data_IF_538872031738
#
_entry.id   IF_538872031738
#
_cell.length_a   1.000
_cell.length_b   1.000
_cell.length_c   1.000
_cell.angle_alpha   90.00
_cell.angle_beta   90.00
_cell.angle_gamma   90.00
#
_symmetry.space_group_name_H-M   'P 1'
#
loop_
_entity.id
_entity.type
_entity.pdbx_description
1 polymer ?
#
# COMPACT_ATOMS: atom_id res chain seq x y z
N UNK A 1 27.69 60.82 -24.97
CA UNK A 1 27.25 59.13 -24.89
C UNK A 1 26.03 59.31 -25.05
N UNK A 2 25.65 58.41 -25.81
CA UNK A 2 23.78 58.31 -27.09
C UNK A 2 23.26 57.81 -26.29
N UNK A 3 22.27 58.44 -26.21
CA UNK A 3 20.90 57.69 -25.61
C UNK A 3 20.24 56.37 -25.90
N UNK A 4 20.60 56.18 -27.18
CA UNK A 4 20.04 54.85 -27.77
C UNK A 4 21.00 53.54 -26.63
N UNK A 5 22.53 53.76 -26.51
CA UNK A 5 23.21 53.17 -25.59
C UNK A 5 23.03 52.91 -24.63
N UNK A 6 22.24 53.74 -23.54
CA UNK A 6 21.51 53.70 -22.56
C UNK A 6 20.20 52.88 -22.21
N UNK A 7 19.54 53.10 -23.41
CA UNK A 7 18.32 51.92 -23.46
C UNK A 7 18.95 50.82 -23.81
N UNK A 8 19.83 50.67 -25.15
CA UNK A 8 20.33 48.86 -25.33
C UNK A 8 20.76 48.25 -23.52
N UNK A 9 21.44 48.89 -22.84
CA UNK A 9 22.13 48.71 -21.67
C UNK A 9 20.82 48.22 -21.11
N UNK A 10 19.77 48.91 -20.65
CA UNK A 10 18.77 48.55 -19.92
C UNK A 10 18.02 47.66 -20.55
N UNK A 11 17.92 47.68 -21.76
CA UNK A 11 17.35 46.15 -22.32
C UNK A 11 17.54 44.85 -21.97
N UNK A 12 19.54 44.94 -21.99
CA UNK A 12 19.77 44.03 -21.93
C UNK A 12 20.02 43.45 -20.44
N UNK A 13 19.81 44.62 -19.45
CA UNK A 13 20.01 44.07 -18.02
C UNK A 13 18.48 43.84 -17.65
N UNK A 14 17.30 43.77 -18.65
CA UNK A 14 16.23 43.46 -17.62
C UNK A 14 15.66 42.18 -18.41
N UNK A 15 16.34 41.76 -19.06
CA UNK A 15 16.00 40.09 -19.96
C UNK A 15 15.98 39.09 -18.46
N UNK A 16 17.02 39.20 -17.79
CA UNK A 16 16.89 37.65 -16.55
C UNK A 16 15.53 38.07 -15.35
N UNK A 17 14.67 38.68 -15.91
CA UNK A 17 13.20 38.89 -15.23
C UNK A 17 12.02 37.55 -15.72
N UNK A 18 12.76 37.01 -16.85
CA UNK A 18 11.78 36.38 -17.49
C UNK A 18 12.02 34.34 -17.16
N UNK A 19 13.61 34.62 -17.08
CA UNK A 19 13.93 33.23 -15.74
C UNK A 19 12.85 32.60 -15.64
N UNK A 20 12.03 31.81 -16.16
CA UNK A 20 11.42 30.57 -15.79
C UNK A 20 12.45 29.75 -14.99
N UNK A 21 12.52 29.36 -13.68
CA UNK A 21 13.42 28.32 -12.94
C UNK A 21 12.52 27.29 -13.82
N UNK A 22 13.97 26.88 -14.19
CA UNK A 22 13.66 25.29 -14.60
C UNK A 22 13.28 24.49 -13.33
N UNK A 23 11.94 23.96 -13.07
CA UNK A 23 11.69 22.69 -12.20
C UNK A 23 12.49 22.01 -12.43
N UNK A 24 13.82 21.59 -11.65
CA UNK A 24 14.06 20.09 -11.88
C UNK A 24 13.22 19.36 -11.56
N UNK A 25 13.74 18.45 -12.48
CA UNK A 25 12.83 17.34 -12.98
C UNK A 25 12.40 15.84 -12.00
N UNK A 26 12.14 16.11 -11.00
CA UNK A 26 12.48 15.27 -9.88
C UNK A 26 12.03 14.00 -10.12
N UNK A 27 13.59 12.80 -10.76
CA UNK A 27 13.18 11.79 -11.16
C UNK A 27 12.31 10.60 -10.24
N UNK A 28 11.17 10.47 -10.73
CA UNK A 28 10.65 9.26 -9.54
C UNK A 28 10.92 8.14 -9.17
N UNK A 29 10.99 8.20 -8.04
CA UNK A 29 11.55 7.17 -7.16
C UNK A 29 10.76 6.95 -6.33
N UNK A 30 10.98 5.84 -5.53
CA UNK A 30 10.23 5.37 -4.30
C UNK A 30 11.10 5.81 -2.97
N UNK A 31 10.02 6.47 -2.01
CA UNK A 31 10.30 6.78 -0.51
C UNK A 31 11.41 5.68 0.13
N UNK A 32 12.34 6.21 1.01
CA UNK A 32 13.11 5.30 1.27
C UNK A 32 12.49 4.49 2.20
N UNK A 33 11.44 5.26 3.58
CA UNK A 33 11.24 4.11 4.33
C UNK A 33 9.46 5.45 4.92
N UNK A 34 8.87 4.45 5.10
CA UNK A 34 7.11 5.38 5.23
C UNK A 34 6.65 4.05 5.89
N UNK A 35 6.56 4.56 7.29
CA UNK A 35 5.95 3.87 8.36
C UNK A 35 4.40 3.83 8.07
N UNK A 36 3.59 2.86 9.00
CA UNK A 36 2.15 3.02 8.37
C UNK A 36 1.12 2.59 9.81
N UNK A 37 0.24 3.17 9.73
CA UNK A 37 -0.92 2.53 10.57
C UNK A 37 -1.95 2.34 9.84
N UNK A 38 -2.52 1.09 9.70
CA UNK A 38 -3.77 1.23 9.22
C UNK A 38 -5.10 1.04 9.90
N UNK A 39 -6.27 1.44 9.79
CA UNK A 39 -7.27 1.44 10.45
C UNK A 39 -8.29 -0.36 10.68
N UNK A 40 -8.50 -0.24 9.17
CA UNK A 40 -9.74 -1.78 8.77
C UNK A 40 -9.17 -2.98 9.60
N UNK A 41 -8.54 -2.96 9.32
CA UNK A 41 -7.87 -4.26 10.00
C UNK A 41 -6.45 -3.21 10.78
N UNK A 42 -6.66 -3.20 12.22
CA UNK A 42 -5.40 -2.45 12.54
C UNK A 42 -4.59 -3.28 12.62
N UNK A 43 -3.20 -2.75 12.03
CA UNK A 43 -1.96 -2.78 11.57
C UNK A 43 -0.91 -1.66 11.81
N UNK A 44 0.32 -2.02 12.51
CA UNK A 44 1.53 -1.56 11.50
C UNK A 44 2.28 -1.82 10.93
N UNK A 45 3.10 -0.86 10.01
CA UNK A 45 3.37 -1.39 8.74
C UNK A 45 4.38 -0.65 8.77
N UNK A 46 5.82 -0.92 8.03
CA UNK A 46 6.58 -0.09 7.14
C UNK A 46 7.35 -0.75 5.92
N UNK A 47 7.01 0.51 5.04
CA UNK A 47 7.78 0.51 3.20
C UNK A 47 9.11 0.69 3.20
N UNK A 48 9.91 0.14 2.70
CA UNK A 48 11.22 0.18 2.64
C UNK A 48 11.61 0.04 1.05
N UNK A 49 12.20 1.18 0.69
CA UNK A 49 12.38 1.09 -0.85
C UNK A 49 13.83 0.57 -1.30
N UNK A 50 14.00 -0.29 -2.19
CA UNK A 50 15.10 -0.88 -1.74
C UNK A 50 15.82 -0.78 -3.43
N UNK A 51 15.14 0.08 -4.34
CA UNK A 51 15.79 0.40 -5.38
C UNK A 51 14.71 1.47 -6.11
N UNK A 52 15.02 2.15 -7.33
CA UNK A 52 14.07 3.33 -7.66
C UNK A 52 12.59 3.00 -7.78
N UNK A 53 12.23 2.09 -8.03
CA UNK A 53 10.86 1.18 -8.50
C UNK A 53 10.89 -0.06 -7.49
N UNK A 54 11.46 -0.58 -6.62
CA UNK A 54 11.04 -1.70 -5.62
C UNK A 54 11.27 -1.32 -4.64
N UNK A 55 10.29 -1.60 -3.57
CA UNK A 55 9.79 -1.66 -2.24
C UNK A 55 9.96 -3.10 -1.58
N UNK A 56 9.91 -3.02 -0.24
CA UNK A 56 9.24 -4.23 0.68
C UNK A 56 8.86 -3.35 1.50
N UNK A 57 7.57 -3.93 2.25
CA UNK A 57 6.22 -3.99 2.62
C UNK A 57 6.49 -4.92 4.03
N UNK A 58 6.61 -4.54 4.89
CA UNK A 58 6.38 -5.58 5.86
C UNK A 58 5.36 -5.08 7.10
N UNK A 59 3.90 -5.99 7.63
CA UNK A 59 3.29 -5.72 8.92
C UNK A 59 2.82 -6.30 9.56
N UNK A 60 2.78 -5.80 10.61
CA UNK A 60 1.52 -6.71 11.49
C UNK A 60 0.29 -6.61 11.71
N UNK A 61 -0.31 -7.45 11.97
CA UNK A 61 -2.15 -6.73 11.73
C UNK A 61 -3.08 -7.57 12.75
N UNK A 62 -4.16 -7.41 13.01
CA UNK A 62 -5.19 -8.09 13.57
C UNK A 62 -6.32 -8.77 12.50
N UNK A 63 -6.20 -9.86 11.88
CA UNK A 63 -6.98 -10.71 11.18
C UNK A 63 -8.62 -10.69 11.88
N UNK A 64 -9.39 -10.38 10.74
CA UNK A 64 -10.93 -10.72 11.07
C UNK A 64 -11.63 -11.83 10.41
N UNK A 65 -12.02 -12.78 10.90
CA UNK A 65 -12.82 -13.60 10.24
C UNK A 65 -14.25 -14.05 10.72
N UNK A 66 -15.10 -14.23 9.92
CA UNK A 66 -17.07 -14.39 9.56
C UNK A 66 -17.28 -15.06 8.44
N UNK A 67 -17.72 -16.75 9.51
CA UNK A 67 -18.27 -17.60 8.41
C UNK A 67 -19.87 -17.89 8.65
N UNK A 68 -20.52 -17.96 7.64
CA UNK A 68 -21.77 -18.19 7.44
C UNK A 68 -22.34 -19.27 7.54
N UNK A 69 -22.65 -20.36 7.95
CA UNK A 69 -23.51 -21.56 7.41
C UNK A 69 -24.91 -21.75 7.68
N UNK A 70 -25.43 -21.70 7.05
CA UNK A 70 -27.22 -22.64 6.44
C UNK A 70 -26.91 -23.37 5.80
N UNK A 71 -28.05 -24.38 6.53
CA UNK A 71 -28.55 -25.43 6.77
C UNK A 71 -29.90 -26.03 6.36
N UNK A 72 -30.63 -26.72 6.22
CA UNK A 72 -32.08 -26.79 5.90
C UNK A 72 -32.35 -28.29 7.42
N UNK A 73 -30.99 -28.88 7.29
CA UNK A 73 -31.14 -30.00 8.08
C UNK A 73 -30.06 -29.83 9.57
N UNK A 74 -29.23 -29.05 9.66
CA UNK A 74 -28.49 -29.42 10.69
C UNK A 74 -28.51 -27.92 11.46
N UNK A 75 -29.10 -27.08 10.67
CA UNK A 75 -29.35 -25.54 11.35
C UNK A 75 -28.63 -24.37 10.55
N UNK A 76 -29.02 -23.42 10.76
CA UNK A 76 -28.20 -22.01 10.54
C UNK A 76 -27.25 -21.46 11.91
N UNK A 77 -26.14 -21.10 11.72
CA UNK A 77 -25.37 -20.53 12.38
C UNK A 77 -24.10 -20.04 11.94
N UNK A 78 -23.27 -18.75 12.63
CA UNK A 78 -21.86 -18.50 12.43
C UNK A 78 -20.62 -18.78 13.23
N UNK A 79 -19.97 -18.35 12.51
CA UNK A 79 -18.11 -18.80 13.32
C UNK A 79 -17.29 -17.35 13.15
N UNK A 80 -16.91 -16.88 14.06
CA UNK A 80 -16.22 -15.83 14.23
C UNK A 80 -14.78 -16.28 14.63
N UNK A 81 -13.40 -15.38 14.03
CA UNK A 81 -12.46 -15.48 14.81
C UNK A 81 -11.42 -14.07 14.40
N UNK A 82 -10.63 -13.97 15.09
CA UNK A 82 -9.89 -12.91 15.54
C UNK A 82 -8.36 -13.45 15.80
N UNK A 83 -7.45 -13.32 14.89
CA UNK A 83 -6.22 -13.80 14.88
C UNK A 83 -5.20 -12.87 14.62
N UNK A 84 -3.94 -13.06 14.97
CA UNK A 84 -2.59 -11.91 14.76
C UNK A 84 -2.18 -12.43 13.20
N UNK A 85 -1.87 -11.63 12.78
CA UNK A 85 -1.38 -11.98 11.28
C UNK A 85 0.12 -11.00 11.02
N UNK A 86 0.62 -11.51 10.20
CA UNK A 86 1.99 -11.01 9.73
C UNK A 86 2.38 -11.13 8.31
N UNK A 87 2.50 -10.20 7.60
CA UNK A 87 2.96 -9.54 6.19
C UNK A 87 4.01 -9.10 5.47
N UNK A 88 4.59 -9.67 4.61
CA UNK A 88 5.15 -9.39 3.84
C UNK A 88 5.43 -8.80 2.46
N UNK A 89 5.37 -7.68 1.70
CA UNK A 89 5.29 -7.75 0.31
C UNK A 89 6.49 -7.05 -0.60
N UNK A 90 7.04 -7.47 -1.47
CA UNK A 90 7.96 -7.38 -2.56
C UNK A 90 7.04 -6.11 -3.34
N UNK A 91 7.40 -5.01 -4.31
CA UNK A 91 6.41 -4.35 -4.57
C UNK A 91 7.22 -3.74 -5.81
N UNK A 92 7.01 -3.80 -7.14
CA UNK A 92 7.70 -3.12 -8.19
C UNK A 92 7.06 -2.25 -8.66
N UNK A 93 6.75 -0.94 -8.61
CA UNK A 93 5.93 -0.23 -8.86
C UNK A 93 6.49 0.97 -10.38
N UNK A 94 5.46 -0.08 -11.33
CA UNK A 94 5.43 0.48 -12.87
C UNK A 94 5.05 1.89 -13.36
N UNK A 95 4.09 2.12 -12.59
CA UNK A 95 3.38 3.59 -13.28
C UNK A 95 3.72 4.67 -12.39
N UNK A 96 5.02 4.53 -11.75
CA UNK A 96 5.74 6.27 -11.10
C UNK A 96 6.18 7.10 -12.56
N UNK A 97 6.71 6.93 -12.92
CA UNK A 97 6.89 7.34 -13.97
C UNK A 97 5.80 7.81 -14.85
N UNK A 98 5.19 6.96 -15.42
CA UNK A 98 4.16 7.48 -16.58
C UNK A 98 2.65 8.24 -15.67
N UNK A 99 2.67 8.59 -14.20
CA UNK A 99 1.59 9.26 -13.17
C UNK A 99 2.63 10.79 -12.57
N UNK A 100 4.03 10.97 -13.46
CA UNK A 100 4.80 12.29 -13.23
C UNK A 100 4.44 12.37 -14.27
N UNK A 101 4.90 11.70 -15.75
CA UNK A 101 4.34 12.51 -17.15
C UNK A 101 3.02 13.09 -17.34
N UNK A 102 1.70 12.46 -16.25
CA UNK A 102 0.47 13.12 -16.78
C UNK A 102 0.66 13.91 -15.29
N UNK A 103 1.35 14.55 -14.88
CA UNK A 103 0.65 15.42 -13.77
C UNK A 103 -0.14 15.13 -12.48
N UNK A 104 0.02 13.53 -12.49
CA UNK A 104 -0.36 12.49 -11.36
C UNK A 104 0.11 12.68 -10.10
N UNK A 105 0.13 12.34 -8.74
CA UNK A 105 0.75 12.53 -7.91
C UNK A 105 1.44 11.08 -7.35
N UNK A 106 2.53 11.25 -7.81
CA UNK A 106 3.59 9.84 -7.75
C UNK A 106 3.86 9.58 -6.50
N UNK A 107 4.78 10.62 -5.69
CA UNK A 107 5.11 10.66 -4.58
C UNK A 107 4.60 9.86 -3.22
N UNK A 108 5.05 9.78 -2.10
CA UNK A 108 4.70 8.48 -1.38
C UNK A 108 4.53 7.08 -1.68
N UNK A 109 5.03 6.45 -2.64
CA UNK A 109 4.71 5.60 -3.36
C UNK A 109 3.37 5.70 -4.32
N UNK A 110 2.78 6.85 -4.37
CA UNK A 110 1.96 6.75 -5.29
C UNK A 110 1.44 6.16 -6.52
N UNK A 111 1.36 4.80 -6.65
CA UNK A 111 1.03 4.14 -7.94
C UNK A 111 0.82 2.59 -7.77
N UNK A 112 0.39 2.18 -9.30
CA UNK A 112 0.18 0.80 -9.70
C UNK A 112 1.69 0.20 -9.08
N UNK A 113 1.44 -1.07 -8.73
CA UNK A 113 3.12 -2.06 -8.93
C UNK A 113 2.19 -3.81 -9.13
N UNK A 114 3.21 -4.26 -9.35
CA UNK A 114 3.29 -5.96 -9.61
C UNK A 114 4.20 -6.59 -8.38
N UNK A 115 4.14 -7.49 -7.83
CA UNK A 115 5.15 -8.43 -6.95
C UNK A 115 4.60 -9.67 -6.22
N UNK A 116 4.99 -9.94 -5.27
CA UNK A 116 4.65 -11.38 -4.97
C UNK A 116 4.56 -10.90 -3.37
N UNK A 117 3.64 -11.53 -2.70
CA UNK A 117 3.36 -11.60 -1.02
C UNK A 117 3.47 -12.85 -0.07
N UNK A 118 3.96 -12.56 1.00
CA UNK A 118 4.04 -13.86 1.70
C UNK A 118 3.03 -13.44 3.21
N UNK A 119 2.55 -14.53 3.75
CA UNK A 119 1.92 -13.89 4.71
C UNK A 119 1.58 -15.41 5.96
N UNK A 120 1.56 -15.46 7.66
CA UNK A 120 1.69 -15.87 7.85
C UNK A 120 0.62 -15.01 9.30
N UNK A 121 -0.55 -16.44 9.05
CA UNK A 121 -1.59 -16.10 10.33
C UNK A 121 -1.22 -16.99 11.16
N UNK A 122 -1.53 -16.52 12.52
CA UNK A 122 -1.46 -17.31 14.26
C UNK A 122 -2.18 -17.93 14.61
N UNK A 123 -2.35 -18.33 15.32
CA UNK A 123 -3.19 -19.20 16.12
C UNK A 123 -4.64 -18.10 17.02
N UNK A 124 -5.45 -18.31 16.81
CA UNK A 124 -6.59 -17.71 17.04
C UNK A 124 -6.66 -17.14 18.77
N UNK A 125 -7.08 -15.75 18.92
CA UNK A 125 -7.24 -15.72 19.91
C UNK A 125 -8.48 -15.74 21.01
N UNK A 126 -9.44 -15.50 19.53
CA UNK A 126 -10.70 -16.13 20.15
C UNK A 126 -11.64 -16.80 19.02
N UNK A 127 -12.21 -17.42 19.13
CA UNK A 127 -12.99 -18.71 18.14
C UNK A 127 -14.50 -18.49 19.13
N UNK A 128 -15.26 -17.80 18.27
CA UNK A 128 -17.00 -17.98 18.93
C UNK A 128 -17.95 -18.24 17.46
N UNK A 129 -18.73 -19.14 18.54
CA UNK A 129 -19.63 -20.10 17.76
C UNK A 129 -20.95 -19.69 17.73
N UNK A 130 -22.23 -19.17 17.30
CA UNK A 130 -23.47 -18.96 17.27
C UNK A 130 -24.39 -19.86 16.53
N UNK A 131 -25.61 -20.18 17.45
CA UNK A 131 -26.27 -21.14 16.45
C UNK A 131 -25.77 -22.46 16.72
N UNK A 132 -26.05 -23.12 15.45
CA UNK A 132 -26.27 -24.98 15.48
C UNK A 132 -25.13 -25.51 14.52
N UNK A 133 -23.77 -24.09 14.96
CA UNK A 133 -22.55 -24.69 14.03
C UNK A 133 -22.06 -25.73 15.11
N UNK A 134 -21.40 -26.79 14.09
CA UNK A 134 -20.40 -27.93 14.50
C UNK A 134 -18.74 -27.30 13.77
N UNK A 135 -18.11 -27.37 14.59
CA UNK A 135 -17.11 -26.79 14.11
C UNK A 135 -15.99 -28.15 13.92
N UNK A 136 -15.88 -28.51 13.08
CA UNK A 136 -15.70 -30.00 12.36
C UNK A 136 -13.97 -29.66 12.21
N UNK A 137 -13.60 -28.55 11.87
CA UNK A 137 -12.17 -27.35 11.70
C UNK A 137 -11.94 -26.08 12.47
N UNK A 138 -11.57 -26.02 13.41
CA UNK A 138 -11.01 -25.16 13.92
C UNK A 138 -10.40 -24.31 12.94
N UNK A 139 -10.42 -23.17 13.52
CA UNK A 139 -9.31 -21.92 12.84
C UNK A 139 -7.76 -22.85 12.73
N UNK A 140 -7.30 -23.05 11.91
CA UNK A 140 -5.63 -22.94 11.73
C UNK A 140 -4.66 -22.07 11.49
N UNK A 141 -3.70 -22.17 12.23
CA UNK A 141 -2.43 -21.25 11.16
C UNK A 141 -2.22 -21.46 10.05
N UNK A 142 -1.70 -20.61 9.26
CA UNK A 142 -1.62 -20.85 8.42
C UNK A 142 -0.79 -20.10 7.44
N UNK A 143 0.41 -20.55 6.59
CA UNK A 143 1.16 -19.82 5.49
C UNK A 143 0.83 -19.71 4.34
N UNK A 144 0.87 -18.71 3.81
CA UNK A 144 0.17 -17.50 2.33
C UNK A 144 1.21 -17.29 1.37
N UNK A 145 1.82 -17.65 -0.11
CA UNK A 145 1.85 -17.47 -0.73
C UNK A 145 1.95 -16.86 -1.96
N UNK A 146 2.02 -15.69 -2.73
CA UNK A 146 1.77 -15.85 -4.26
C UNK A 146 1.99 -14.44 -4.98
N UNK A 147 1.52 -14.24 -6.20
CA UNK A 147 2.24 -12.60 -6.80
C UNK A 147 1.02 -12.37 -6.67
N UNK A 148 1.16 -10.61 -6.85
CA UNK A 148 -0.16 -9.73 -6.65
C UNK A 148 0.15 -8.41 -7.75
N UNK A 149 -1.17 -8.13 -7.72
CA UNK A 149 -1.01 -6.95 -8.62
C UNK A 149 -1.45 -6.09 -7.49
N UNK A 150 -1.65 -4.71 -7.54
CA UNK A 150 -1.71 -3.93 -6.42
C UNK A 150 -1.85 -2.27 -7.20
N UNK A 151 -2.54 -1.30 -5.73
CA UNK A 151 -2.19 0.27 -6.03
C UNK A 151 -2.15 0.77 -4.78
N UNK A 152 -1.26 1.76 -4.89
CA UNK A 152 -1.00 2.30 -3.32
C UNK A 152 -1.47 4.37 -3.99
N UNK A 153 -2.13 5.08 -2.77
CA UNK A 153 -2.43 6.22 -2.87
C UNK A 153 -2.35 6.83 -1.62
N UNK A 154 -0.79 7.72 -1.35
CA UNK A 154 -0.66 8.67 -0.31
C UNK A 154 -0.84 9.59 -0.66
N UNK A 155 -1.61 10.44 0.32
CA UNK A 155 -1.06 12.00 0.04
C UNK A 155 -2.55 12.46 -0.62
N UNK A 156 -3.92 12.05 -0.54
CA UNK A 156 -4.99 12.45 -1.16
C UNK A 156 -5.20 13.71 0.71
N UNK A 157 -5.95 14.97 -0.65
CA UNK A 157 -5.70 16.33 -0.07
C UNK A 157 -4.11 16.32 0.42
N UNK A 158 -3.58 16.52 0.31
CA UNK A 158 -2.29 16.72 1.20
C UNK A 158 -1.94 15.77 2.20
N UNK A 159 -2.96 15.60 3.25
CA UNK A 159 -2.77 14.61 4.56
C UNK A 159 -1.79 13.34 4.30
N UNK A 160 -1.36 12.99 5.53
CA UNK A 160 -0.80 11.73 5.16
C UNK A 160 -1.47 10.31 5.23
N UNK A 161 -3.01 10.51 4.26
CA UNK A 161 -4.11 9.14 4.04
C UNK A 161 -3.04 8.29 3.46
N UNK A 162 -2.92 7.01 3.52
CA UNK A 162 -2.74 6.01 2.64
C UNK A 162 -4.21 4.98 2.65
N UNK A 163 -4.27 4.72 1.05
CA UNK A 163 -4.83 4.02 0.70
C UNK A 163 -3.64 2.92 0.19
N UNK A 164 -4.05 1.69 0.39
CA UNK A 164 -3.48 0.62 -0.46
C UNK A 164 -3.97 -0.80 -0.75
N UNK A 165 -4.41 -0.91 -1.39
CA UNK A 165 -5.06 -2.67 -2.03
C UNK A 165 -4.14 -3.79 -2.99
N UNK A 166 -3.87 -4.91 -2.36
CA UNK A 166 -3.11 -5.50 -3.58
C UNK A 166 -3.91 -7.03 -3.61
N UNK A 167 -3.87 -7.61 -4.50
CA UNK A 167 -4.57 -9.06 -4.64
C UNK A 167 -4.27 -9.64 -5.61
N UNK A 168 -3.72 -11.20 -5.34
CA UNK A 168 -3.61 -12.32 -6.57
C UNK A 168 -3.98 -13.94 -6.00
N UNK A 169 -3.89 -14.86 -6.55
CA UNK A 169 -3.51 -16.06 -6.47
C UNK A 169 -2.41 -16.26 -5.09
N UNK A 170 -3.14 -17.27 -4.46
CA UNK A 170 -1.98 -17.35 -3.06
C UNK A 170 -2.23 -19.15 -3.19
N UNK A 171 -0.94 -19.88 -2.87
CA UNK A 171 -0.92 -21.15 -2.77
C UNK A 171 -0.62 -20.66 -1.08
N UNK A 172 -1.77 -21.45 0.18
CA UNK A 172 -2.14 -21.58 1.36
C UNK A 172 -1.65 -23.29 1.56
N UNK A 173 -0.29 -22.68 2.59
CA UNK A 173 -0.16 -24.12 3.51
C UNK A 173 -0.95 -24.32 5.15
N UNK A 174 -1.81 -24.98 5.12
CA UNK A 174 -2.27 -25.75 6.87
C UNK A 174 -1.18 -26.04 7.78
N UNK A 175 -1.86 -26.38 8.53
CA UNK A 175 -0.90 -26.67 9.48
C UNK A 175 -0.90 -28.28 9.23
N UNK A 176 -1.81 -28.81 9.22
CA UNK A 176 -2.52 -30.43 9.16
C UNK A 176 -1.84 -30.51 7.62
N UNK A 177 -0.82 -29.88 7.09
CA UNK A 177 -0.07 -30.66 5.81
C UNK A 177 -1.32 -30.10 4.63
N UNK A 178 -2.12 -29.73 4.75
CA UNK A 178 -3.02 -29.57 3.26
C UNK A 178 -2.73 -28.34 2.70
N UNK A 179 -2.57 -28.35 1.31
CA UNK A 179 -2.20 -26.89 0.54
C UNK A 179 -3.68 -27.03 -0.09
N UNK A 180 -3.45 -25.12 -0.47
CA UNK A 180 -4.96 -24.95 -1.12
C UNK A 180 -4.66 -23.87 -1.97
N UNK A 181 -5.45 -24.00 -2.84
CA UNK A 181 -4.94 -22.81 -4.48
C UNK A 181 -5.99 -21.65 -3.56
N UNK A 182 -6.08 -20.65 -3.43
CA UNK A 182 -6.78 -19.07 -3.45
C UNK A 182 -6.84 -18.20 -4.21
N UNK A 183 -7.14 -18.20 -5.14
CA UNK A 183 -7.85 -16.99 -6.33
C UNK A 183 -7.51 -15.84 -5.37
N UNK A 184 -8.04 -15.93 -4.04
CA UNK A 184 -7.90 -14.19 -3.96
C UNK A 184 -7.44 -14.21 -2.77
N UNK A 185 -5.97 -15.32 -1.93
CA UNK A 185 -5.41 -15.47 -1.48
C UNK A 185 -4.07 -14.35 -0.70
N UNK A 186 -3.71 -13.85 -2.03
CA UNK A 186 -2.51 -13.11 -1.78
C UNK A 186 -2.69 -11.47 -1.53
N UNK A 187 -2.00 -10.93 -0.83
CA UNK A 187 -2.75 -9.17 -0.88
C UNK A 187 -2.90 -9.24 0.61
N UNK A 188 -3.53 -7.44 0.09
CA UNK A 188 -3.86 -7.11 1.51
C UNK A 188 -5.17 -5.78 0.71
N UNK A 189 -5.44 -5.56 1.94
CA UNK A 189 -6.37 -3.81 1.73
C UNK A 189 -5.76 -3.13 3.33
N UNK A 190 -4.99 -2.25 3.07
CA UNK A 190 -4.81 -1.23 3.91
C UNK A 190 -5.14 0.66 3.61
N UNK A 191 -6.15 0.80 4.31
CA UNK A 191 -6.84 2.20 5.10
C UNK A 191 -6.10 3.00 6.36
N UNK A 192 -5.69 3.83 6.09
CA UNK A 192 -4.77 4.79 7.39
C UNK A 192 -3.69 5.70 7.28
N UNK A 193 -2.93 5.93 7.96
CA UNK A 193 -2.15 6.80 7.64
C UNK A 193 -0.20 6.58 7.39
N UNK A 194 0.45 7.15 6.40
CA UNK A 194 1.93 7.16 6.70
C UNK A 194 1.86 8.40 8.06
N UNK A 195 3.30 7.92 8.66
CA UNK A 195 3.70 8.71 9.33
C UNK A 195 5.02 9.52 9.08
N UNK A 196 4.93 10.71 9.82
CA UNK A 196 6.61 11.25 9.32
C UNK A 196 6.39 12.35 7.90
N UNK A 197 7.17 12.39 7.48
CA UNK A 197 7.56 13.79 6.46
C UNK A 197 7.63 12.76 5.27
N UNK A 198 6.60 12.26 4.00
CA UNK A 198 7.37 12.31 3.15
C UNK A 198 7.03 13.16 2.07
N UNK A 199 7.41 13.54 0.44
CA UNK A 199 7.70 14.49 0.07
C UNK A 199 6.17 14.77 -0.76
N UNK A 200 5.34 15.38 -0.07
CA UNK A 200 4.03 15.95 -0.98
C UNK A 200 3.88 16.42 -1.58
N UNK A 201 2.87 16.78 -2.49
CA UNK A 201 2.57 17.09 -4.10
C UNK A 201 2.93 18.44 -4.30
N UNK A 202 2.54 19.38 -2.83
CA UNK A 202 2.46 20.72 -2.84
C UNK A 202 3.26 21.15 -2.07
N UNK A 203 4.46 20.52 -1.43
CA UNK A 203 5.51 20.90 -0.45
C UNK A 203 6.47 21.96 -0.80
N UNK A 204 6.60 22.68 -2.47
CA UNK A 204 7.03 23.87 -2.99
C UNK A 204 5.90 25.23 -2.74
N UNK A 205 4.69 24.94 -2.33
CA UNK A 205 3.78 25.99 -2.15
C UNK A 205 3.91 27.02 -1.09
N UNK A 206 5.00 26.96 0.18
CA UNK A 206 4.86 27.89 0.96
C UNK A 206 6.59 28.65 1.23
#
# INVERSE_FOLDING_TARGET
>A
MNLILKIALFAICAAPLFATAQEEIETPRVERVMPKISLLSPALGCEFGLAKEITVYAQASLGFGLYFNASTNNGSGSYSVVYPKTEMEIRKYYSLKSRQRRGKNWRGNSGMFFGASASYNFDAFSERAEGNVIITKPYQPSFSVGPIWGIQLTGVNNGNINFSFSIGPALVFLRDGDVNLNIFGAGSFNLGFVLGNYKSKDSKRN
#
